data_IF_139182986575
#
_entry.id   IF_139182986575
#
_cell.length_a   1.000
_cell.length_b   1.000
_cell.length_c   1.000
_cell.angle_alpha   90.00
_cell.angle_beta   90.00
_cell.angle_gamma   90.00
#
_symmetry.space_group_name_H-M   'P 1'
#
loop_
_entity.id
_entity.type
_entity.pdbx_description
1 polymer ?
#
# COMPACT_ATOMS: atom_id res chain seq x y z
N UNK A 1 -11.36 14.10 1.30
CA UNK A 1 -12.06 13.15 0.52
C UNK A 1 -12.52 13.83 -0.26
N UNK A 2 -12.52 13.91 -1.63
CA UNK A 2 -13.60 14.47 -2.49
C UNK A 2 -14.96 13.55 -2.55
N UNK A 3 -15.16 12.83 -1.49
CA UNK A 3 -16.35 11.93 -1.69
C UNK A 3 -15.94 11.01 -3.24
N UNK A 4 -15.59 10.23 -3.66
CA UNK A 4 -14.90 9.88 -4.58
C UNK A 4 -14.40 8.20 -4.21
N UNK A 5 -14.76 7.24 -4.83
CA UNK A 5 -13.60 6.43 -4.63
C UNK A 5 -12.78 6.03 -5.40
N UNK A 6 -11.10 5.67 -4.88
CA UNK A 6 -10.28 5.56 -4.99
C UNK A 6 -10.18 4.08 -5.46
N UNK A 7 -9.20 4.00 -6.24
CA UNK A 7 -9.04 1.85 -6.47
C UNK A 7 -7.22 1.75 -6.60
N UNK A 8 -7.14 0.56 -5.99
CA UNK A 8 -5.73 0.09 -5.64
C UNK A 8 -5.91 -1.40 -6.12
N UNK A 9 -4.54 -1.71 -7.22
CA UNK A 9 -4.61 -2.51 -7.72
C UNK A 9 -3.27 -3.26 -7.30
N UNK A 10 -3.28 -4.56 -7.26
CA UNK A 10 -2.09 -5.22 -6.60
C UNK A 10 -1.63 -6.50 -8.03
N UNK A 11 -0.38 -5.92 -7.83
CA UNK A 11 0.39 -6.84 -9.37
C UNK A 11 1.29 -7.88 -8.35
N UNK A 12 1.45 -8.68 -7.42
CA UNK A 12 2.79 -9.38 -6.44
C UNK A 12 3.36 -9.66 -7.87
N UNK A 13 3.34 -10.26 -8.69
CA UNK A 13 3.97 -10.67 -9.61
C UNK A 13 5.02 -9.69 -10.88
N UNK A 14 4.42 -8.71 -10.12
CA UNK A 14 5.27 -7.52 -11.28
C UNK A 14 7.09 -7.21 -11.56
N UNK A 15 7.36 -7.89 -12.38
CA UNK A 15 8.93 -7.38 -12.69
C UNK A 15 9.37 -6.32 -13.48
N UNK A 16 10.20 -5.87 -12.32
CA UNK A 16 11.01 -4.55 -12.65
C UNK A 16 12.40 -5.11 -13.14
N UNK A 17 12.84 -3.70 -13.60
CA UNK A 17 14.36 -3.16 -14.26
C UNK A 17 14.88 -3.12 -12.75
N UNK A 18 16.59 -3.60 -12.32
CA UNK A 18 17.04 -3.16 -11.23
C UNK A 18 17.69 -1.98 -11.80
N UNK A 19 18.67 -1.55 -10.86
CA UNK A 19 19.95 -0.87 -11.50
C UNK A 19 20.71 -1.46 -11.92
N UNK A 20 21.06 -2.90 -11.70
CA UNK A 20 22.20 -3.52 -12.07
C UNK A 20 21.67 -3.94 -13.82
N UNK A 21 20.23 -3.23 -14.04
CA UNK A 21 19.68 -3.79 -15.45
C UNK A 21 19.20 -5.04 -15.72
N UNK A 22 19.11 -6.56 -14.74
CA UNK A 22 18.33 -7.21 -14.45
C UNK A 22 16.62 -7.07 -14.14
N UNK A 23 15.96 -7.92 -14.40
CA UNK A 23 14.94 -7.73 -13.95
C UNK A 23 14.39 -8.65 -12.39
N UNK A 24 13.79 -8.01 -11.76
CA UNK A 24 13.65 -9.01 -10.89
C UNK A 24 11.82 -8.59 -10.16
N UNK A 25 11.31 -10.53 -10.03
CA UNK A 25 9.73 -9.90 -9.32
C UNK A 25 10.30 -9.05 -8.24
N UNK A 26 9.40 -7.66 -8.26
CA UNK A 26 9.51 -7.42 -7.21
C UNK A 26 7.64 -6.74 -6.94
N UNK A 27 6.86 -7.49 -7.29
CA UNK A 27 5.42 -6.71 -7.41
C UNK A 27 5.32 -5.33 -7.27
N UNK A 28 4.09 -5.14 -7.36
CA UNK A 28 3.46 -3.85 -7.81
C UNK A 28 2.20 -3.00 -7.31
N UNK A 29 2.04 -2.19 -6.68
CA UNK A 29 0.79 -1.55 -6.01
C UNK A 29 0.48 -0.22 -7.20
N UNK A 30 -0.49 -0.33 -8.11
CA UNK A 30 -0.99 0.33 -8.47
C UNK A 30 -2.12 1.44 -7.92
N UNK A 31 -2.12 2.86 -7.93
CA UNK A 31 -3.55 3.81 -7.68
C UNK A 31 -3.98 4.77 -8.67
N UNK A 32 -5.10 4.39 -8.68
CA UNK A 32 -5.95 5.19 -9.62
C UNK A 32 -6.92 6.36 -8.76
N UNK A 33 -6.84 7.93 -8.72
CA UNK A 33 -7.43 8.45 -8.15
C UNK A 33 -8.90 8.70 -8.81
N UNK A 34 -9.97 8.61 -8.39
CA UNK A 34 -11.40 9.31 -8.90
C UNK A 34 -10.88 10.53 -9.65
N UNK A 35 -10.93 11.15 -10.32
CA UNK A 35 -11.51 12.27 -10.71
C UNK A 35 -12.46 12.71 -12.07
N UNK A 36 -12.93 13.58 -11.33
CA UNK A 36 -14.03 14.62 -12.22
C UNK A 36 -14.68 13.22 -12.48
N UNK A 37 -15.39 13.53 -14.35
CA UNK A 37 -16.61 12.67 -14.79
C UNK A 37 -16.27 11.02 -15.32
N UNK A 38 -14.81 10.90 -15.21
CA UNK A 38 -13.97 9.61 -15.53
C UNK A 38 -13.08 9.23 -14.52
N UNK A 39 -13.77 8.32 -13.54
CA UNK A 39 -12.71 8.40 -12.12
C UNK A 39 -11.85 7.95 -12.34
N UNK A 40 -10.95 7.23 -13.76
CA UNK A 40 -9.77 6.21 -13.77
C UNK A 40 -9.11 6.79 -14.70
N UNK A 41 -9.63 7.69 -15.61
CA UNK A 41 -8.63 7.90 -16.60
C UNK A 41 -7.27 8.74 -16.84
N UNK A 42 -7.09 9.29 -15.58
CA UNK A 42 -5.15 9.24 -15.49
C UNK A 42 -4.54 8.39 -15.20
N UNK A 43 -2.90 8.48 -15.50
CA UNK A 43 -2.12 7.51 -15.59
C UNK A 43 -1.95 6.94 -13.66
N UNK A 44 -1.86 6.23 -13.17
CA UNK A 44 -1.92 5.82 -12.35
C UNK A 44 -0.22 5.84 -11.42
N UNK A 45 -0.65 6.14 -9.98
CA UNK A 45 0.35 6.44 -9.03
C UNK A 45 0.99 4.89 -8.91
N UNK A 46 2.17 4.23 -8.75
CA UNK A 46 2.88 3.37 -8.80
C UNK A 46 3.95 3.08 -7.27
N UNK A 47 3.33 2.42 -6.75
CA UNK A 47 4.34 1.69 -6.06
C UNK A 47 5.38 0.19 -6.31
N UNK A 48 6.32 0.52 -6.00
CA UNK A 48 6.89 -0.69 -6.40
C UNK A 48 7.77 -1.43 -5.47
N UNK A 49 7.88 -2.85 -5.06
CA UNK A 49 8.07 -3.69 -3.70
C UNK A 49 9.88 -3.17 -4.21
N UNK A 50 10.59 -3.46 -2.93
CA UNK A 50 12.20 -3.51 -2.71
C UNK A 50 12.44 -4.76 -2.75
N UNK A 51 12.03 -6.13 -1.99
CA UNK A 51 12.38 -7.22 -2.45
C UNK A 51 12.09 -7.97 -3.39
N UNK A 52 13.60 -9.01 -3.84
CA UNK A 52 13.12 -9.81 -4.45
C UNK A 52 11.74 -11.18 -4.45
N UNK A 53 11.27 -11.06 -5.12
CA UNK A 53 10.58 -12.51 -5.14
C UNK A 53 9.65 -12.17 -3.35
N UNK A 54 9.41 -10.98 -2.74
CA UNK A 54 8.92 -10.31 -1.73
C UNK A 54 7.40 -10.10 -1.99
N UNK A 55 6.65 -10.51 -3.12
CA UNK A 55 5.42 -10.21 -3.50
C UNK A 55 4.28 -9.09 -3.13
N UNK A 56 5.16 -8.23 -3.27
CA UNK A 56 4.85 -6.77 -3.09
C UNK A 56 3.67 -6.50 -3.42
N UNK A 57 2.54 -5.93 -2.47
CA UNK A 57 0.86 -5.76 -3.23
C UNK A 57 0.45 -7.36 -3.42
N UNK A 58 0.74 -8.10 -2.66
CA UNK A 58 -0.35 -9.69 -2.64
C UNK A 58 -1.65 -9.45 -1.61
N UNK A 59 -1.08 -8.46 -0.64
CA UNK A 59 -2.19 -8.30 0.11
C UNK A 59 -2.55 -6.48 0.32
N UNK A 60 -3.66 -5.88 0.61
CA UNK A 60 -4.02 -4.37 0.44
C UNK A 60 -5.27 -4.20 1.05
N UNK A 61 -4.93 -3.62 2.44
CA UNK A 61 -6.19 -3.30 3.22
C UNK A 61 -6.52 -1.69 3.49
N UNK A 62 -7.38 -1.07 3.44
CA UNK A 62 -7.99 0.56 3.78
C UNK A 62 -7.88 0.53 5.55
N UNK A 63 -6.94 1.57 5.83
CA UNK A 63 -6.74 1.50 7.39
C UNK A 63 -7.90 2.64 8.22
N UNK A 64 -8.24 3.15 7.40
CA UNK A 64 -9.23 4.70 7.54
C UNK A 64 -7.83 5.82 7.65
N UNK A 65 -8.02 7.12 8.48
CA UNK A 65 -7.17 7.74 8.73
C UNK A 65 -6.32 7.56 10.08
N UNK A 66 -5.28 6.92 9.57
CA UNK A 66 -4.43 6.40 11.10
C UNK A 66 -4.13 6.85 12.08
N UNK A 67 -3.65 8.15 11.89
CA UNK A 67 -2.60 9.26 12.40
C UNK A 67 -3.50 10.54 12.74
N UNK A 68 -5.09 10.44 12.43
CA UNK A 68 -6.22 11.76 12.90
C UNK A 68 -5.38 13.26 12.38
N UNK A 69 -4.62 12.97 10.85
CA UNK A 69 -4.12 13.76 10.93
C UNK A 69 -5.10 15.19 9.95
N UNK A 70 -6.85 14.94 9.78
CA UNK A 70 -7.13 14.85 8.82
C UNK A 70 -7.10 15.43 7.38
N UNK A 71 -6.71 14.46 6.80
CA UNK A 71 -6.37 13.82 5.21
C UNK A 71 -7.82 13.26 5.36
N UNK A 72 -8.51 13.80 5.19
CA UNK A 72 -9.80 13.50 4.68
C UNK A 72 -10.81 14.34 4.39
N UNK A 73 -10.97 15.06 6.06
CA UNK A 73 -11.78 15.69 6.49
C UNK A 73 -12.01 17.40 5.23
N UNK A 74 -11.01 17.62 4.79
CA UNK A 74 -10.59 18.88 4.30
C UNK A 74 -11.61 18.99 2.77
N UNK A 75 -11.70 20.09 2.63
CA UNK A 75 -12.77 20.21 0.89
C UNK A 75 -11.60 20.15 0.04
N UNK A 76 -11.11 19.18 -1.04
CA UNK A 76 -10.14 18.85 -2.34
C UNK A 76 -9.38 17.94 -2.03
N UNK A 77 -8.54 17.00 -0.59
CA UNK A 77 -8.55 16.01 -1.11
C UNK A 77 -8.57 14.98 -1.54
N UNK A 78 -7.79 14.51 -2.53
CA UNK A 78 -8.44 13.22 -3.19
C UNK A 78 -8.52 11.92 -2.75
N UNK A 79 -7.51 11.60 -2.03
CA UNK A 79 -6.95 10.48 -1.11
C UNK A 79 -7.33 10.64 0.41
N UNK A 80 -7.94 10.03 1.42
CA UNK A 80 -8.01 10.12 2.89
C UNK A 80 -7.94 9.00 3.39
N UNK A 81 -7.58 7.87 3.20
CA UNK A 81 -6.93 6.82 3.74
C UNK A 81 -5.39 6.29 3.70
N UNK A 82 -5.48 5.84 4.90
CA UNK A 82 -4.09 5.26 4.82
C UNK A 82 -4.40 3.64 4.32
N UNK A 83 -3.25 3.13 3.96
CA UNK A 83 -2.95 1.65 3.37
C UNK A 83 -2.24 1.02 3.30
N UNK A 84 -2.36 -0.26 4.32
CA UNK A 84 -1.85 -1.34 4.52
C UNK A 84 -1.27 -2.38 3.53
N UNK A 85 -0.18 -2.58 3.17
CA UNK A 85 0.31 -3.19 1.88
C UNK A 85 1.30 -4.18 2.71
N UNK A 86 0.75 -5.77 2.18
CA UNK A 86 2.14 -6.24 2.41
C UNK A 86 2.06 -7.63 1.39
N UNK A 87 3.59 -7.71 1.91
CA UNK A 87 4.68 -8.60 1.11
C UNK A 87 5.14 -10.13 1.63
N UNK A 88 4.43 -11.07 1.65
CA UNK A 88 4.04 -11.89 2.27
C UNK A 88 5.47 -12.61 2.20
N UNK A 89 6.86 -12.95 1.41
CA UNK A 89 7.62 -13.14 1.08
C UNK A 89 8.82 -12.15 1.78
N UNK A 90 8.70 -10.76 1.64
CA UNK A 90 9.14 -9.51 2.02
C UNK A 90 10.69 -9.87 3.40
N UNK A 91 11.46 -9.33 3.04
CA UNK A 91 12.39 -9.14 4.39
C UNK A 91 13.13 -10.15 4.40
N UNK A 92 14.57 -9.78 5.06
CA UNK A 92 15.62 -10.51 4.76
C UNK A 92 15.74 -11.78 4.98
N UNK A 93 14.61 -12.17 5.87
CA UNK A 93 14.36 -13.73 6.10
C UNK A 93 13.20 -14.32 5.45
N UNK A 94 12.92 -13.32 4.37
CA UNK A 94 11.22 -13.78 3.62
C UNK A 94 9.91 -14.33 4.64
N UNK A 95 10.27 -13.68 5.63
CA UNK A 95 9.31 -13.91 6.83
C UNK A 95 8.31 -13.86 6.48
N UNK A 96 8.19 -12.17 5.84
CA UNK A 96 6.99 -11.32 5.31
C UNK A 96 7.20 -10.01 5.87
N UNK A 97 6.57 -8.89 5.10
CA UNK A 97 6.32 -7.50 6.18
C UNK A 97 5.01 -6.87 5.21
N UNK A 98 4.67 -5.94 6.12
CA UNK A 98 3.45 -5.18 5.72
C UNK A 98 3.90 -3.45 5.82
N UNK A 99 3.82 -2.83 4.72
CA UNK A 99 4.03 -1.49 4.69
C UNK A 99 2.49 -0.50 4.89
N UNK A 100 3.35 0.28 5.99
CA UNK A 100 2.04 1.31 6.34
C UNK A 100 2.11 2.58 4.98
N UNK A 101 1.56 3.37 4.48
CA UNK A 101 1.34 4.31 3.45
C UNK A 101 0.58 5.69 3.92
N UNK A 102 0.60 6.22 4.10
CA UNK A 102 -0.19 7.57 4.55
C UNK A 102 -0.59 7.96 3.28
N UNK A 103 -2.00 8.58 3.08
CA UNK A 103 -2.92 9.33 2.05
C UNK A 103 -2.37 10.30 1.73
N UNK A 104 -1.98 11.49 0.77
CA UNK A 104 -1.84 12.55 0.66
C UNK A 104 -2.51 12.98 -0.30
N UNK A 105 -2.66 14.19 -0.73
CA UNK A 105 -3.67 15.23 -1.48
C UNK A 105 -3.60 14.49 -2.64
N UNK A 106 -2.46 14.11 -3.51
CA UNK A 106 -2.52 13.53 -4.81
C UNK A 106 -1.79 12.25 -4.59
N UNK A 107 -2.34 11.66 -3.80
CA UNK A 107 -2.10 9.78 -3.47
C UNK A 107 -1.82 9.48 -2.61
N UNK A 108 -1.10 8.50 -2.63
CA UNK A 108 -0.39 7.28 -1.66
C UNK A 108 1.09 8.31 -1.40
N UNK A 109 1.39 8.81 -0.13
CA UNK A 109 3.16 9.29 -0.09
C UNK A 109 4.33 7.57 -0.55
N UNK A 110 5.09 8.36 -1.16
CA UNK A 110 6.01 7.58 -2.39
C UNK A 110 7.02 6.29 -1.45
N UNK A 111 6.99 7.06 -0.01
CA UNK A 111 7.76 6.12 1.07
C UNK A 111 6.76 5.48 2.17
N UNK A 112 6.74 4.49 2.73
CA UNK A 112 5.87 4.14 3.57
C UNK A 112 6.44 4.94 4.98
N UNK A 113 5.43 5.05 5.85
CA UNK A 113 5.48 5.98 6.88
C UNK A 113 5.61 4.68 8.14
N UNK A 114 5.56 3.50 8.24
CA UNK A 114 5.96 2.57 8.67
C UNK A 114 6.18 1.27 8.06
N UNK A 115 6.60 0.20 9.03
CA UNK A 115 6.94 -1.35 8.38
C UNK A 115 7.21 -1.92 9.47
N UNK A 116 5.94 -3.02 9.24
CA UNK A 116 6.28 -3.75 10.40
C UNK A 116 6.79 -5.33 10.10
N UNK A 117 7.80 -5.75 10.45
CA UNK A 117 8.18 -7.03 9.72
C UNK A 117 7.45 -8.45 10.55
N UNK A 118 8.05 -9.35 9.78
CA UNK A 118 6.95 -10.99 10.68
C UNK A 118 7.93 -10.86 12.15
N UNK A 119 7.23 -11.05 12.88
CA UNK A 119 7.69 -11.83 14.33
C UNK A 119 7.95 -13.10 14.17
N UNK A 120 7.60 -13.92 13.13
CA UNK A 120 7.61 -15.36 13.59
C UNK A 120 9.03 -15.91 12.88
N UNK A 121 9.73 -16.81 13.41
CA UNK A 121 10.65 -17.58 12.04
C UNK A 121 9.94 -18.25 10.79
N UNK A 122 11.49 -18.29 10.03
CA UNK A 122 10.44 -19.19 8.67
C UNK A 122 9.59 -17.91 7.99
N UNK A 123 9.33 -18.85 6.95
CA UNK A 123 8.41 -18.56 5.87
C UNK A 123 7.09 -18.70 6.23
N UNK A 124 6.66 -17.50 7.11
CA UNK A 124 5.42 -17.05 7.86
C UNK A 124 4.14 -16.60 6.89
N UNK A 125 4.55 -16.16 5.68
CA UNK A 125 3.76 -15.38 4.95
C UNK A 125 2.90 -14.26 5.76
N UNK A 126 3.41 -13.49 6.69
CA UNK A 126 3.01 -12.13 7.38
C UNK A 126 2.90 -11.50 6.14
N UNK A 127 1.46 -11.09 6.37
CA UNK A 127 0.81 -10.22 5.69
C UNK A 127 0.28 -10.43 4.49
N UNK A 128 0.18 -11.54 4.36
CA UNK A 128 -1.06 -12.79 3.58
C UNK A 128 -1.95 -12.01 3.16
N UNK A 129 -2.38 -12.06 4.77
CA UNK A 129 -4.03 -11.25 4.75
C UNK A 129 -4.16 -9.93 5.92
N UNK A 130 -4.81 -8.91 5.64
CA UNK A 130 -4.84 -7.95 6.31
C UNK A 130 -6.37 -7.48 6.37
N UNK A 131 -6.82 -6.46 7.32
CA UNK A 131 -7.95 -5.56 7.15
C UNK A 131 -7.24 -4.65 8.57
N UNK A 132 -8.29 -3.81 8.65
CA UNK A 132 -7.71 -2.66 9.23
C UNK A 132 -9.38 -1.77 9.16
N UNK A 133 -9.44 -0.34 9.31
CA UNK A 133 -10.25 0.41 9.78
C UNK A 133 -11.75 -0.12 10.29
N UNK A 134 -11.18 -0.80 11.45
CA UNK A 134 -12.07 -0.97 12.86
C UNK A 134 -11.17 -0.73 14.20
N UNK A 135 -11.47 0.42 15.07
CA UNK A 135 -11.05 0.79 16.11
C UNK A 135 -11.65 -0.55 17.21
N UNK A 136 -10.44 -0.82 17.66
CA UNK A 136 -10.45 -2.29 18.50
C UNK A 136 -10.75 -1.81 19.84
N UNK A 137 -9.96 -0.92 20.90
CA UNK A 137 -9.81 -0.64 21.79
C UNK A 137 -10.12 0.87 21.79
N UNK A 138 -10.80 1.55 21.10
CA UNK A 138 -12.28 2.65 21.67
C UNK A 138 -11.17 3.75 21.79
N UNK A 139 -9.92 3.62 21.09
CA UNK A 139 -8.89 4.93 21.30
C UNK A 139 -9.30 6.08 19.73
N UNK A 140 -9.89 5.61 19.11
CA UNK A 140 -10.58 6.46 18.08
C UNK A 140 -9.60 7.22 17.45
#
# INVERSE_FOLDING_TARGET
>A
GNRRDDLLVGAPLYMARRSDGQRSELGRLYLYLGRGQQPLAGPPQTLTGTHPYGRFAAAIASLGDLDKDGFGEERGSLLSTDVAVGAPQGGDSGSGQVFIFRGQSEGLAPVPTQRLNSPFPGPAAFGFALRGATDLDGNG
#
